data_IF_993613699448
#
_entry.id   IF_993613699448
#
_cell.length_a   1.000
_cell.length_b   1.000
_cell.length_c   1.000
_cell.angle_alpha   90.00
_cell.angle_beta   90.00
_cell.angle_gamma   90.00
#
_symmetry.space_group_name_H-M   'P 1'
#
loop_
_entity.id
_entity.type
_entity.pdbx_description
1 polymer ?
#
# COMPACT_ATOMS: atom_id res chain seq x y z
N UNK A 1 12.25 -31.25 -4.86
CA UNK A 1 13.33 -30.16 -4.88
C UNK A 1 14.19 -30.84 -3.63
N UNK A 2 14.51 -32.00 -4.53
CA UNK A 2 15.73 -32.83 -3.53
C UNK A 2 17.69 -32.13 -4.28
N UNK A 3 17.48 -31.55 -5.19
CA UNK A 3 19.05 -31.30 -6.17
C UNK A 3 18.99 -29.63 -5.92
N UNK A 4 18.35 -28.74 -5.89
CA UNK A 4 18.21 -27.52 -6.01
C UNK A 4 18.65 -27.01 -7.39
N UNK A 5 18.28 -27.61 -8.60
CA UNK A 5 18.56 -26.80 -9.94
C UNK A 5 16.83 -26.45 -10.07
N UNK A 6 17.32 -25.12 -9.95
CA UNK A 6 15.90 -24.04 -10.00
C UNK A 6 16.18 -23.74 -11.53
N UNK A 7 17.29 -23.91 -12.50
CA UNK A 7 16.68 -23.41 -13.51
C UNK A 7 16.39 -24.23 -14.62
N UNK A 8 16.42 -25.13 -14.58
CA UNK A 8 15.86 -26.53 -14.72
C UNK A 8 14.38 -26.67 -14.52
N UNK A 9 14.01 -26.35 -12.99
CA UNK A 9 12.86 -26.20 -12.72
C UNK A 9 12.15 -24.93 -13.58
N UNK A 10 12.62 -24.14 -13.63
CA UNK A 10 12.21 -22.76 -14.29
C UNK A 10 11.53 -23.54 -15.67
N UNK A 11 12.55 -23.77 -16.76
CA UNK A 11 12.29 -24.80 -17.85
C UNK A 11 11.45 -25.41 -17.81
N UNK A 12 11.35 -26.77 -16.81
CA UNK A 12 10.06 -27.56 -16.86
C UNK A 12 8.64 -26.69 -16.51
N UNK A 13 8.50 -25.84 -15.86
CA UNK A 13 7.07 -25.31 -15.35
C UNK A 13 7.14 -23.94 -16.71
N UNK A 14 7.93 -23.44 -16.90
CA UNK A 14 7.51 -22.82 -18.79
C UNK A 14 6.91 -23.86 -20.00
N UNK A 15 7.93 -24.97 -20.02
CA UNK A 15 7.00 -25.82 -21.13
C UNK A 15 5.53 -26.38 -20.25
N UNK A 16 5.86 -26.29 -19.30
CA UNK A 16 4.42 -27.26 -19.12
C UNK A 16 2.93 -25.97 -18.95
N UNK A 17 3.27 -24.70 -19.12
CA UNK A 17 3.00 -23.90 -18.73
C UNK A 17 1.95 -23.41 -17.58
N UNK A 18 2.42 -24.09 -16.57
CA UNK A 18 2.37 -24.02 -14.90
C UNK A 18 2.71 -22.67 -14.27
N UNK A 19 1.82 -21.75 -14.68
CA UNK A 19 1.75 -20.11 -14.09
C UNK A 19 1.98 -20.01 -12.38
N UNK A 20 1.44 -21.02 -11.72
CA UNK A 20 1.14 -20.82 -10.53
C UNK A 20 2.27 -21.33 -9.89
N UNK A 21 2.97 -22.85 -10.17
CA UNK A 21 4.02 -23.13 -10.17
C UNK A 21 5.45 -22.01 -10.62
N UNK A 22 5.35 -21.36 -11.79
CA UNK A 22 6.40 -19.99 -11.89
C UNK A 22 6.34 -19.11 -10.61
N UNK A 23 5.13 -18.78 -10.17
CA UNK A 23 4.70 -17.69 -9.79
C UNK A 23 5.00 -17.89 -8.59
N UNK A 24 5.12 -18.93 -7.48
CA UNK A 24 6.28 -19.46 -6.46
C UNK A 24 7.53 -19.38 -6.55
N UNK A 25 8.09 -19.74 -7.66
CA UNK A 25 9.32 -19.96 -7.89
C UNK A 25 10.14 -18.44 -7.90
N UNK A 26 9.25 -17.69 -8.86
CA UNK A 26 9.90 -16.22 -8.95
C UNK A 26 9.71 -15.62 -7.92
N UNK A 27 8.33 -15.88 -7.04
CA UNK A 27 8.24 -14.98 -5.32
C UNK A 27 9.40 -15.66 -4.51
N UNK A 28 9.43 -16.95 -4.53
CA UNK A 28 10.54 -17.38 -3.66
C UNK A 28 12.22 -17.11 -3.55
N UNK A 29 12.10 -16.57 -5.15
CA UNK A 29 13.60 -15.67 -5.85
C UNK A 29 13.97 -13.90 -5.60
N UNK A 30 12.16 -13.73 -5.00
CA UNK A 30 12.54 -12.09 -5.89
C UNK A 30 12.76 -11.65 -7.01
N UNK A 31 12.75 -12.48 -8.18
CA UNK A 31 12.82 -11.88 -9.52
C UNK A 31 11.47 -11.63 -9.87
N UNK A 32 11.70 -9.83 -9.60
CA UNK A 32 10.53 -8.96 -10.04
C UNK A 32 10.50 -8.83 -11.66
N UNK A 33 11.30 -9.58 -12.56
CA UNK A 33 11.60 -9.80 -13.74
C UNK A 33 10.63 -10.49 -14.18
N UNK A 34 11.26 -11.76 -13.42
CA UNK A 34 10.52 -12.99 -14.11
C UNK A 34 8.61 -13.06 -13.44
N UNK A 35 8.39 -12.12 -12.56
CA UNK A 35 6.96 -11.69 -11.91
C UNK A 35 6.38 -10.87 -12.94
N UNK A 36 6.94 -9.76 -13.58
CA UNK A 36 6.48 -8.95 -14.28
C UNK A 36 6.01 -9.98 -16.19
N UNK A 37 6.71 -10.82 -16.67
CA UNK A 37 6.66 -11.39 -17.38
C UNK A 37 5.26 -12.44 -17.37
N UNK A 38 5.70 -12.97 -15.92
CA UNK A 38 4.60 -14.12 -16.14
C UNK A 38 3.07 -12.89 -15.60
N UNK A 39 2.95 -12.02 -15.51
CA UNK A 39 1.96 -11.30 -15.24
C UNK A 39 1.27 -11.09 -16.65
N UNK A 40 2.16 -10.18 -17.74
CA UNK A 40 1.75 -9.83 -19.17
C UNK A 40 0.76 -11.28 -19.58
N UNK A 41 1.83 -12.74 -19.45
CA UNK A 41 1.50 -13.97 -19.89
C UNK A 41 0.01 -14.64 -19.18
N UNK A 42 -0.15 -14.74 -17.95
CA UNK A 42 -1.25 -14.90 -16.93
C UNK A 42 -2.17 -13.81 -17.81
N UNK A 43 -2.64 -12.71 -17.86
CA UNK A 43 -3.37 -12.14 -18.21
C UNK A 43 -3.73 -12.02 -19.29
N UNK A 44 -2.56 -12.25 -20.39
CA UNK A 44 -3.15 -12.99 -21.97
C UNK A 44 -3.89 -14.50 -21.78
N UNK A 45 -3.67 -15.17 -21.22
CA UNK A 45 -3.90 -16.45 -20.80
C UNK A 45 -5.20 -16.55 -19.87
N UNK A 46 -6.10 -15.48 -18.99
CA UNK A 46 -7.29 -14.91 -18.86
C UNK A 46 -7.13 -15.67 -17.11
N UNK A 47 -6.10 -15.87 -17.00
CA UNK A 47 -5.65 -16.55 -15.65
C UNK A 47 -5.69 -15.11 -14.60
N UNK A 48 -6.97 -14.36 -14.48
CA UNK A 48 -6.77 -13.01 -13.66
C UNK A 48 -6.30 -13.50 -12.23
N UNK A 49 -6.52 -14.40 -11.44
CA UNK A 49 -5.75 -14.51 -10.24
C UNK A 49 -4.34 -14.42 -9.82
N UNK A 50 -3.55 -15.06 -11.06
CA UNK A 50 -2.56 -15.07 -11.24
C UNK A 50 -1.52 -13.65 -11.54
N UNK A 51 -2.40 -13.17 -12.61
CA UNK A 51 -1.94 -12.19 -12.78
C UNK A 51 -1.73 -11.06 -11.71
N UNK A 52 -3.10 -10.73 -10.97
CA UNK A 52 -3.29 -9.82 -9.81
C UNK A 52 -3.00 -9.89 -9.08
N UNK A 53 -2.00 -11.23 -8.30
CA UNK A 53 -0.81 -11.57 -7.30
C UNK A 53 0.34 -10.72 -7.50
N UNK A 54 0.65 -11.32 -9.15
CA UNK A 54 2.46 -10.45 -9.99
C UNK A 54 1.72 -8.99 -9.69
N UNK A 55 0.94 -8.28 -9.85
CA UNK A 55 0.72 -7.15 -10.15
C UNK A 55 0.71 -6.59 -8.86
N UNK A 56 0.06 -6.89 -7.77
CA UNK A 56 -0.17 -6.56 -6.41
C UNK A 56 1.64 -6.92 -5.54
N UNK A 57 2.11 -8.21 -6.10
CA UNK A 57 4.21 -8.01 -5.69
C UNK A 57 4.26 -6.92 -5.59
N UNK A 58 4.49 -6.26 -7.43
CA UNK A 58 5.06 -5.39 -8.04
C UNK A 58 4.79 -3.96 -7.43
N UNK A 59 3.68 -4.02 -6.88
CA UNK A 59 3.15 -2.76 -6.08
C UNK A 59 2.52 -1.81 -7.85
N UNK A 60 1.97 -2.55 -8.79
CA UNK A 60 1.31 -2.04 -9.40
C UNK A 60 -0.13 -1.93 -9.22
N UNK A 61 -0.42 -1.21 -8.31
CA UNK A 61 -1.96 -1.36 -7.95
C UNK A 61 -2.94 -0.91 -8.91
N UNK A 62 -2.61 0.04 -9.93
CA UNK A 62 -3.26 0.75 -11.15
C UNK A 62 -3.99 -0.36 -11.97
N UNK A 63 -2.92 -1.43 -12.43
CA UNK A 63 -3.09 -2.60 -12.99
C UNK A 63 -4.13 -3.91 -12.34
N UNK A 64 -3.89 -4.00 -10.93
CA UNK A 64 -4.60 -5.16 -10.29
C UNK A 64 -6.09 -4.20 -10.54
N UNK A 65 -6.49 -3.16 -10.16
CA UNK A 65 -7.84 -2.24 -9.76
C UNK A 65 -8.42 -2.17 -11.10
N UNK A 66 -7.59 -2.22 -12.60
CA UNK A 66 -8.47 -2.48 -13.89
C UNK A 66 -8.42 -3.64 -14.28
N UNK A 67 -7.96 -4.44 -13.49
CA UNK A 67 -8.02 -6.24 -13.54
C UNK A 67 -9.73 -6.81 -13.30
N UNK A 68 -9.33 -5.90 -11.73
CA UNK A 68 -11.39 -6.25 -11.39
C UNK A 68 -12.22 -5.28 -12.19
N UNK A 69 -11.79 -4.41 -12.46
CA UNK A 69 -13.18 -3.35 -12.80
C UNK A 69 -13.36 -4.47 -14.69
N UNK A 70 -12.07 -5.23 -15.54
CA UNK A 70 -11.96 -5.89 -16.77
C UNK A 70 -12.83 -7.10 -16.51
N UNK A 71 -12.72 -7.42 -15.07
CA UNK A 71 -13.51 -9.15 -14.64
C UNK A 71 -14.33 -8.88 -13.92
N UNK A 72 -15.38 -7.82 -14.24
CA UNK A 72 -16.65 -7.29 -13.78
C UNK A 72 -16.71 -7.59 -12.31
N UNK A 73 -15.65 -7.18 -11.99
CA UNK A 73 -15.90 -7.90 -9.72
C UNK A 73 -15.61 -6.12 -9.18
N UNK A 74 -16.37 -5.38 -9.44
CA UNK A 74 -16.70 -3.94 -8.87
C UNK A 74 -16.47 -3.78 -7.50
N UNK A 75 -17.32 -4.60 -6.98
CA UNK A 75 -17.63 -4.70 -5.22
C UNK A 75 -15.98 -4.85 -4.58
N UNK A 76 -15.44 -5.96 -5.28
CA UNK A 76 -13.53 -6.04 -4.52
C UNK A 76 -12.71 -4.87 -5.15
N UNK A 77 -13.11 -4.48 -6.47
CA UNK A 77 -12.41 -3.08 -6.94
C UNK A 77 -12.39 -1.68 -6.14
N UNK A 78 -13.68 -1.85 -5.63
CA UNK A 78 -14.03 -0.67 -4.56
C UNK A 78 -13.51 -1.11 -3.57
N UNK A 79 -13.34 -1.81 -2.92
CA UNK A 79 -12.22 -2.58 -1.30
C UNK A 79 -10.99 -2.42 -1.49
N UNK A 80 -10.54 -2.40 -2.45
CA UNK A 80 -9.05 -2.87 -3.20
C UNK A 80 -8.75 -1.04 -3.26
N UNK A 81 -9.60 0.00 -3.66
CA UNK A 81 -9.47 1.50 -3.84
C UNK A 81 -9.49 2.02 -2.77
N UNK A 82 -10.55 1.52 -1.77
CA UNK A 82 -10.73 2.49 -0.30
C UNK A 82 -9.26 2.08 0.40
N UNK A 83 -8.14 1.01 0.65
CA UNK A 83 -7.51 0.46 0.65
C UNK A 83 -6.44 0.66 0.56
N UNK A 84 -5.82 0.85 -0.68
CA UNK A 84 -4.55 0.98 -0.93
C UNK A 84 -4.24 2.53 -2.14
N UNK A 85 -5.76 3.05 -2.86
CA UNK A 85 -6.08 4.14 -3.90
C UNK A 85 -6.98 5.27 -3.52
N UNK A 86 -7.19 5.58 -2.50
CA UNK A 86 -8.21 6.38 -1.53
C UNK A 86 -8.63 7.36 -2.95
N UNK A 87 -7.98 7.74 -3.66
CA UNK A 87 -8.23 8.72 -5.04
C UNK A 87 -8.83 8.17 -6.12
N UNK A 88 -8.76 6.94 -6.37
CA UNK A 88 -9.84 6.01 -7.62
C UNK A 88 -11.19 5.97 -6.57
N UNK A 89 -11.63 5.46 -5.29
CA UNK A 89 -12.28 5.59 -5.01
C UNK A 89 -14.15 6.02 -5.23
N UNK A 90 -14.10 7.45 -5.36
CA UNK A 90 -15.18 8.01 -5.96
C UNK A 90 -15.74 7.22 -7.82
N UNK A 91 -14.56 7.32 -8.58
CA UNK A 91 -14.46 6.78 -9.83
C UNK A 91 -15.04 4.78 -9.48
N UNK A 92 -14.47 4.53 -8.97
CA UNK A 92 -15.17 3.26 -8.80
C UNK A 92 -17.13 3.26 -8.02
N UNK A 93 -17.10 3.70 -7.34
CA UNK A 93 -18.12 3.81 -6.86
C UNK A 93 -19.16 4.82 -7.64
N UNK A 94 -19.30 5.12 -8.98
CA UNK A 94 -19.72 5.36 -9.69
C UNK A 94 -19.99 4.44 -10.82
N UNK A 95 -18.76 3.57 -10.99
CA UNK A 95 -19.37 2.59 -11.75
C UNK A 95 -20.13 1.15 -10.97
N UNK A 96 -19.83 1.16 -9.58
CA UNK A 96 -20.63 0.37 -8.46
C UNK A 96 -22.23 0.57 -8.86
N UNK A 97 -22.49 1.68 -8.61
CA UNK A 97 -23.99 2.57 -8.16
C UNK A 97 -24.56 1.85 -9.61
N UNK A 98 -23.73 2.88 -11.08
CA UNK A 98 -24.54 1.83 -12.46
C UNK A 98 -24.38 0.42 -12.83
N UNK A 99 -23.83 -0.51 -12.14
CA UNK A 99 -23.88 -1.24 -12.63
C UNK A 99 -24.82 -2.38 -11.43
N UNK A 100 -24.97 -2.17 -9.92
CA UNK A 100 -26.63 -2.13 -9.14
C UNK A 100 -27.44 -1.38 -9.67
N UNK A 101 -27.64 -0.36 -10.34
CA UNK A 101 -28.53 0.07 -10.91
C UNK A 101 -29.73 -0.80 -11.46
N UNK A 102 -28.96 -1.67 -12.46
CA UNK A 102 -29.20 -2.73 -13.59
C UNK A 102 -30.13 -3.32 -12.73
N UNK A 103 -29.82 -4.04 -11.12
CA UNK A 103 -30.19 -5.18 -10.80
C UNK A 103 -31.04 -4.80 -9.21
N UNK A 104 -30.22 -3.82 -8.62
CA UNK A 104 -30.87 -3.13 -7.35
C UNK A 104 -30.75 -1.98 -7.16
N UNK A 105 -32.02 -1.20 -7.36
CA UNK A 105 -31.86 0.55 -7.33
C UNK A 105 -31.04 0.73 -6.09
N UNK A 106 -32.03 0.05 -5.27
CA UNK A 106 -32.05 0.66 -3.47
C UNK A 106 -31.29 0.45 -2.84
N UNK A 107 -29.64 -0.46 -3.70
CA UNK A 107 -28.96 -0.92 -2.83
C UNK A 107 -27.85 0.24 -3.65
N UNK A 108 -27.62 0.35 -5.21
CA UNK A 108 -27.60 2.02 -5.37
C UNK A 108 -27.21 3.47 -4.97
N UNK A 109 -28.33 3.42 -4.06
CA UNK A 109 -28.71 4.83 -4.19
C UNK A 109 -28.24 4.57 -2.30
N UNK A 110 -27.88 3.31 -1.74
CA UNK A 110 -27.42 2.88 -0.45
C UNK A 110 -25.61 3.36 -0.46
N UNK A 111 -25.15 3.28 -1.73
CA UNK A 111 -23.52 3.54 -1.59
C UNK A 111 -23.19 5.10 -1.66
N UNK A 112 -22.29 5.46 -0.68
CA UNK A 112 -21.93 6.79 -0.30
C UNK A 112 -20.87 6.65 -0.92
N UNK A 113 -21.34 7.90 -1.60
CA UNK A 113 -19.93 8.54 -2.67
C UNK A 113 -18.90 9.67 -1.55
N UNK A 114 -17.60 9.43 -1.34
CA UNK A 114 -16.63 10.26 -0.51
C UNK A 114 -17.11 11.86 -1.20
N UNK A 115 -17.11 11.72 -1.93
CA UNK A 115 -16.99 13.37 -2.96
C UNK A 115 -18.28 13.90 -2.60
N UNK A 116 -19.46 13.25 -2.15
CA UNK A 116 -20.84 13.35 -2.03
C UNK A 116 -21.16 14.20 -0.58
N UNK A 117 -20.49 13.23 0.14
CA UNK A 117 -21.18 12.53 1.72
C UNK A 117 -19.32 12.89 2.35
N UNK A 118 -18.63 13.56 2.56
CA UNK A 118 -17.25 13.51 3.02
C UNK A 118 -17.54 13.31 4.78
N UNK A 119 -18.93 13.67 4.89
CA UNK A 119 -18.74 13.92 6.56
C UNK A 119 -18.95 11.66 7.12
N UNK A 120 -19.27 10.92 6.60
CA UNK A 120 -18.92 9.63 6.30
C UNK A 120 -17.77 8.72 6.56
N UNK A 121 -17.18 9.66 5.66
CA UNK A 121 -15.42 9.15 5.78
C UNK A 121 -14.45 9.81 6.48
N UNK A 122 -14.67 9.31 7.80
CA UNK A 122 -13.21 9.99 8.63
C UNK A 122 -12.10 9.76 7.98
N UNK A 123 -11.40 10.88 8.25
CA UNK A 123 -9.87 10.91 8.00
C UNK A 123 -9.47 10.96 6.31
N UNK A 124 -10.39 10.98 5.85
CA UNK A 124 -10.51 10.97 3.89
C UNK A 124 -9.29 11.81 3.59
N UNK A 125 -8.90 13.20 3.84
CA UNK A 125 -8.02 13.82 3.70
C UNK A 125 -6.67 13.47 4.10
N UNK A 126 -6.72 12.73 4.91
CA UNK A 126 -5.72 12.20 5.71
C UNK A 126 -4.93 11.21 4.49
N UNK A 127 -6.01 9.90 4.49
CA UNK A 127 -5.56 8.74 3.74
C UNK A 127 -4.83 9.37 2.16
N UNK A 128 -5.81 10.11 1.68
CA UNK A 128 -5.10 10.79 0.04
C UNK A 128 -3.64 11.23 0.10
N UNK A 129 -3.37 12.15 1.45
CA UNK A 129 -2.14 12.90 1.15
C UNK A 129 -0.88 11.52 1.72
N UNK A 130 -1.59 10.41 2.39
CA UNK A 130 -0.64 9.42 3.20
C UNK A 130 -0.72 8.47 1.16
N UNK A 131 -1.89 8.43 0.49
CA UNK A 131 -1.50 7.71 -0.65
C UNK A 131 -0.50 8.64 -1.41
N UNK A 132 -0.70 9.99 -1.53
CA UNK A 132 0.41 10.66 -2.54
C UNK A 132 1.88 10.69 -2.33
N UNK A 133 2.11 10.43 -0.97
CA UNK A 133 3.11 9.87 -0.45
C UNK A 133 4.38 9.11 -1.02
N UNK A 134 2.94 7.45 -0.68
CA UNK A 134 3.38 6.50 -0.38
C UNK A 134 3.92 5.80 -1.66
N UNK A 135 3.02 6.49 -2.85
CA UNK A 135 2.71 6.35 -4.59
C UNK A 135 4.05 5.89 -4.91
N UNK A 136 5.05 7.15 -4.62
CA UNK A 136 6.29 7.20 -5.41
C UNK A 136 7.42 6.18 -4.85
N UNK A 137 7.16 5.69 -3.87
CA UNK A 137 7.91 4.58 -2.90
C UNK A 137 7.21 3.09 -3.34
N UNK A 138 5.90 2.91 -4.00
CA UNK A 138 5.61 2.02 -4.38
C UNK A 138 6.56 1.11 -5.11
N UNK A 139 6.81 -0.37 -5.08
CA UNK A 139 7.81 -0.90 -6.09
C UNK A 139 9.58 -0.94 -5.91
N UNK A 140 9.91 0.34 -4.58
CA UNK A 140 10.79 0.26 -4.65
C UNK A 140 11.31 -0.33 -3.42
N UNK A 141 11.99 -1.88 -3.29
CA UNK A 141 11.94 -2.29 -2.69
C UNK A 141 13.68 -2.13 -1.22
N UNK A 142 13.85 -2.01 -0.40
CA UNK A 142 15.03 -1.88 0.32
C UNK A 142 15.95 -3.48 0.31
N UNK A 143 17.52 -3.30 0.20
CA UNK A 143 18.34 -4.44 0.33
C UNK A 143 17.74 -5.11 1.53
N UNK A 144 17.73 -6.08 0.97
CA UNK A 144 17.20 -7.17 2.46
C UNK A 144 18.42 -7.56 3.46
N UNK A 145 19.18 -6.44 3.52
CA UNK A 145 20.51 -6.06 3.89
C UNK A 145 19.70 -4.87 5.39
N UNK A 146 19.15 -4.33 4.25
CA UNK A 146 18.33 -3.42 6.11
C UNK A 146 16.88 -3.88 6.77
N UNK A 147 17.26 -5.18 6.89
CA UNK A 147 16.06 -5.79 7.06
C UNK A 147 15.77 -6.04 8.75
N UNK A 148 16.83 -5.65 9.52
CA UNK A 148 16.86 -5.21 11.14
C UNK A 148 16.50 -3.66 11.07
N UNK A 149 16.60 -2.68 10.02
CA UNK A 149 16.04 -1.76 10.02
C UNK A 149 14.39 -1.63 10.24
N UNK A 150 13.61 -2.58 9.74
CA UNK A 150 12.40 -3.15 9.63
C UNK A 150 11.93 -3.88 10.32
N UNK A 151 12.58 -4.86 10.70
CA UNK A 151 12.06 -5.60 11.65
C UNK A 151 10.76 -5.55 12.50
N UNK A 152 10.92 -4.79 13.16
CA UNK A 152 10.38 -3.96 14.59
C UNK A 152 8.93 -2.79 14.17
N UNK A 153 9.30 -2.84 12.57
CA UNK A 153 7.99 -1.81 11.96
C UNK A 153 6.44 -2.45 12.63
N UNK A 154 6.12 -1.40 13.44
CA UNK A 154 4.56 -1.13 14.42
C UNK A 154 3.50 -1.77 12.75
N UNK A 155 2.87 -2.66 13.63
CA UNK A 155 1.25 -2.98 12.94
C UNK A 155 0.30 -1.67 12.37
N UNK A 156 0.80 -0.63 13.08
CA UNK A 156 -0.09 0.04 12.65
C UNK A 156 -0.73 0.66 11.35
N UNK A 157 -1.98 0.84 10.97
CA UNK A 157 -2.56 1.76 9.72
C UNK A 157 -1.50 3.02 9.53
N UNK A 158 -1.07 3.37 8.31
CA UNK A 158 -0.41 4.30 7.79
C UNK A 158 -1.06 5.60 8.36
N UNK A 159 -2.24 5.70 7.91
CA UNK A 159 -3.52 6.89 8.52
C UNK A 159 -2.93 7.02 10.17
N UNK A 160 -3.37 5.80 10.83
CA UNK A 160 -2.57 6.26 12.47
C UNK A 160 -1.69 6.26 12.62
N UNK A 161 -0.39 5.95 11.82
CA UNK A 161 1.00 6.62 11.99
C UNK A 161 0.98 8.19 11.86
N UNK A 162 0.36 8.54 10.55
CA UNK A 162 0.31 9.88 10.37
C UNK A 162 -0.73 10.66 11.00
N UNK A 163 -1.61 10.42 11.89
CA UNK A 163 -2.33 11.08 12.92
C UNK A 163 -1.23 11.32 14.26
N UNK A 164 -0.72 10.03 14.54
CA UNK A 164 -0.31 9.98 16.22
C UNK A 164 0.91 10.64 16.18
N UNK A 165 1.36 11.16 14.67
CA UNK A 165 2.37 12.27 14.81
C UNK A 165 2.17 13.56 14.69
N UNK A 166 0.98 13.76 13.97
CA UNK A 166 0.51 15.57 14.41
C UNK A 166 -0.35 15.38 15.70
N UNK A 167 -0.90 14.76 16.89
CA UNK A 167 -1.31 14.87 17.85
C UNK A 167 0.42 14.89 19.12
N UNK A 168 1.54 14.91 18.42
CA UNK A 168 2.29 15.38 19.11
C UNK A 168 3.05 17.12 19.29
N UNK A 169 2.57 17.45 18.31
CA UNK A 169 2.85 18.77 17.93
C UNK A 169 1.96 19.68 18.60
N UNK A 170 0.62 19.58 18.64
CA UNK A 170 -0.44 20.39 19.33
C UNK A 170 -0.31 20.44 20.73
N UNK A 171 1.00 19.75 21.44
CA UNK A 171 1.28 19.82 23.09
C UNK A 171 2.10 20.80 22.84
N UNK A 172 2.07 22.17 22.47
CA UNK A 172 2.94 22.82 23.01
C UNK A 172 1.53 24.27 23.03
N UNK A 173 1.83 24.76 24.91
CA UNK A 173 0.44 25.35 25.06
C UNK A 173 0.63 26.69 24.23
N UNK A 174 -0.52 27.15 23.62
CA UNK A 174 -0.94 28.44 23.34
C UNK A 174 -1.40 29.46 24.01
N UNK A 175 -0.40 29.93 23.22
CA UNK A 175 -0.17 32.09 23.78
C UNK A 175 -0.09 32.66 22.84
N UNK A 176 -0.56 32.57 21.45
CA UNK A 176 -1.03 33.91 21.00
C UNK A 176 -2.32 33.45 20.14
N UNK A 177 -3.42 34.00 20.05
CA UNK A 177 -4.02 34.57 18.99
C UNK A 177 -3.71 35.06 18.06
N UNK A 178 -3.94 34.68 16.22
CA UNK A 178 -4.02 35.29 15.49
C UNK A 178 -2.57 34.90 14.42
N UNK A 179 -3.15 33.91 13.78
CA UNK A 179 -2.55 33.53 12.44
C UNK A 179 -3.42 32.36 11.40
N UNK A 180 -4.38 32.71 11.56
CA UNK A 180 -5.35 31.73 10.34
C UNK A 180 -4.31 32.30 8.69
N UNK A 181 -4.05 31.17 7.95
CA UNK A 181 -3.31 31.55 6.70
C UNK A 181 -2.21 31.56 6.74
N UNK A 182 -1.19 30.38 6.73
CA UNK A 182 0.09 29.98 6.34
C UNK A 182 0.28 28.56 6.67
N UNK A 183 -1.02 27.44 6.46
CA UNK A 183 -0.19 26.21 6.53
C UNK A 183 -0.12 25.05 5.46
N UNK A 184 -0.99 25.65 4.37
CA UNK A 184 -0.42 24.64 2.91
C UNK A 184 0.90 24.59 2.44
N UNK A 185 2.31 25.23 2.96
CA UNK A 185 3.22 25.13 2.69
C UNK A 185 4.20 24.32 3.01
N UNK A 186 4.32 23.67 4.28
CA UNK A 186 5.25 22.94 4.60
C UNK A 186 5.11 21.13 4.89
N UNK A 187 3.62 21.07 4.02
CA UNK A 187 3.80 19.17 4.21
C UNK A 187 4.87 18.62 3.75
N UNK A 188 5.40 18.92 2.54
CA UNK A 188 6.38 18.28 1.99
C UNK A 188 7.92 17.82 2.55
N UNK A 189 8.04 18.55 3.94
CA UNK A 189 9.03 18.45 4.28
C UNK A 189 9.28 17.49 5.51
N UNK A 190 7.60 17.64 6.11
CA UNK A 190 6.94 17.34 6.78
C UNK A 190 6.74 15.38 7.15
N UNK A 191 6.34 15.12 5.67
CA UNK A 191 6.79 14.25 5.56
C UNK A 191 8.22 12.98 4.82
N UNK A 192 9.18 13.96 4.45
CA UNK A 192 10.05 14.04 4.75
C UNK A 192 10.74 13.12 5.91
N UNK A 193 10.21 14.27 7.24
CA UNK A 193 10.84 14.21 8.77
C UNK A 193 10.05 12.80 8.91
N UNK A 194 8.88 12.33 8.61
CA UNK A 194 8.68 10.57 9.20
C UNK A 194 9.22 9.87 8.55
N UNK A 195 9.40 9.67 7.71
CA UNK A 195 10.43 9.04 6.94
C UNK A 195 12.25 8.98 7.68
N UNK A 196 12.12 10.09 7.87
CA UNK A 196 13.51 10.19 8.43
C UNK A 196 13.29 10.16 10.28
N UNK A 197 12.85 10.32 10.48
CA UNK A 197 12.24 9.74 12.27
C UNK A 197 12.25 8.46 12.35
N UNK A 198 11.81 7.63 11.66
CA UNK A 198 11.97 5.75 11.39
C UNK A 198 13.72 6.20 10.91
N UNK A 199 14.34 6.72 11.01
CA UNK A 199 15.88 6.91 10.80
C UNK A 199 17.17 7.13 11.71
N UNK A 200 16.35 8.10 12.51
CA UNK A 200 17.54 8.07 13.85
C UNK A 200 16.72 8.03 14.98
N UNK A 201 17.14 7.29 16.22
CA UNK A 201 16.77 7.07 17.59
C UNK A 201 16.96 8.51 18.49
N UNK A 202 16.58 9.13 19.19
CA UNK A 202 17.19 10.26 19.94
C UNK A 202 18.17 8.99 21.02
N UNK A 203 19.37 9.73 20.98
CA UNK A 203 19.81 9.43 22.00
C UNK A 203 19.62 10.07 23.27
N UNK A 204 19.07 8.96 24.08
CA UNK A 204 19.11 9.27 25.84
C UNK A 204 20.14 8.67 26.67
N UNK A 205 21.19 9.39 26.88
CA UNK A 205 22.15 8.89 27.20
C UNK A 205 21.97 8.61 28.77
N UNK A 206 21.94 7.45 29.70
CA UNK A 206 21.74 7.58 30.85
C UNK A 206 23.56 6.69 30.90
N UNK A 207 24.07 6.97 31.40
CA UNK A 207 25.15 6.80 32.06
C UNK A 207 25.08 5.81 33.38
N UNK A 208 25.48 4.84 33.33
CA UNK A 208 25.49 3.64 34.36
C UNK A 208 26.87 3.28 34.65
N UNK A 209 27.75 3.44 35.74
CA UNK A 209 29.00 3.50 35.99
C UNK A 209 29.36 1.89 36.00
N UNK A 210 30.47 1.14 35.90
CA UNK A 210 30.77 -0.15 36.78
C UNK A 210 30.59 -0.23 37.81
N UNK A 211 30.61 -1.36 38.51
CA UNK A 211 30.38 -1.80 39.79
C UNK A 211 31.40 -3.44 39.44
N UNK A 212 32.35 -3.94 40.41
CA UNK A 212 33.57 -4.67 39.98
C UNK A 212 32.67 -5.85 40.99
N UNK A 213 33.93 -6.68 40.47
CA UNK A 213 33.68 -8.68 41.33
C UNK A 213 33.68 -8.34 42.69
N UNK A 214 32.59 -8.94 43.71
CA UNK A 214 33.02 -10.59 44.17
C UNK A 214 32.39 -11.25 44.34
#
# INVERSE_FOLDING_TARGET
MSTGKLDMAEECLLHAMDLSGLLLLYSSLGDADGITKLASVAKEQGKNNVSFLCFFMLGKLEECLQLLIESNRIPEAALMARSYLPSKVPEIVALWKKDLQKVNPKAAESLADPNEYPNLFDDWQIALNVEATVAPKRGIYPPAEEYMNHAERSSESLVEAFKNMHVHEEALPDDNEDAVDEVADCYPDFVKAIFLKHRTRPKIGLSLTKLDHN
#
